data_IF_525640475111
#
_entry.id   IF_525640475111
#
_cell.length_a   1.000
_cell.length_b   1.000
_cell.length_c   1.000
_cell.angle_alpha   90.00
_cell.angle_beta   90.00
_cell.angle_gamma   90.00
#
_symmetry.space_group_name_H-M   'P 1'
#
loop_
_entity.id
_entity.type
_entity.pdbx_description
1 polymer ?
#
# COMPACT_ATOMS: atom_id res chain seq x y z
N UNK A 1 24.03 48.80 -9.49
CA UNK A 1 23.88 47.65 -10.18
C UNK A 1 24.29 46.99 -10.47
N UNK A 2 24.94 45.64 -9.39
CA UNK A 2 25.30 44.53 -10.41
C UNK A 2 25.09 43.14 -9.79
N UNK A 3 23.52 43.09 -8.85
CA UNK A 3 22.98 42.24 -8.85
C UNK A 3 22.06 41.48 -9.57
N UNK A 4 21.76 41.84 -10.54
CA UNK A 4 21.08 40.87 -11.70
C UNK A 4 21.72 40.01 -12.73
N UNK A 5 23.04 40.47 -13.15
CA UNK A 5 23.67 39.17 -13.90
C UNK A 5 24.74 38.43 -13.09
N UNK A 6 24.62 38.41 -12.07
CA UNK A 6 24.89 37.15 -11.38
C UNK A 6 24.17 36.15 -11.21
N UNK A 7 22.65 36.55 -11.06
CA UNK A 7 21.23 35.60 -10.80
C UNK A 7 21.11 34.84 -12.23
N UNK A 8 21.42 35.61 -13.58
CA UNK A 8 20.85 35.11 -14.86
C UNK A 8 22.34 34.15 -15.33
N UNK A 9 23.46 34.55 -14.73
CA UNK A 9 24.56 33.20 -14.82
C UNK A 9 24.79 32.62 -14.05
N UNK A 10 23.87 32.50 -13.26
CA UNK A 10 23.95 31.11 -12.15
C UNK A 10 22.44 30.61 -13.09
N UNK A 11 21.27 31.17 -13.17
CA UNK A 11 20.09 30.55 -13.83
C UNK A 11 21.20 29.37 -15.18
N UNK A 12 21.81 29.91 -16.23
CA UNK A 12 22.05 29.58 -17.57
C UNK A 12 22.94 28.49 -17.52
N UNK A 13 23.88 28.62 -16.28
CA UNK A 13 24.41 27.30 -15.84
C UNK A 13 23.77 25.91 -14.94
N UNK A 14 22.98 26.22 -14.30
CA UNK A 14 22.06 25.38 -13.81
C UNK A 14 21.30 24.74 -15.23
N UNK A 15 20.67 25.43 -16.27
CA UNK A 15 19.82 24.87 -17.55
C UNK A 15 20.50 24.49 -18.71
N UNK A 16 21.68 24.37 -18.36
CA UNK A 16 23.03 23.75 -18.77
C UNK A 16 23.31 22.26 -18.13
N UNK A 17 23.80 22.28 -17.35
CA UNK A 17 23.86 20.99 -16.23
C UNK A 17 22.83 20.47 -16.08
N UNK A 18 21.11 20.92 -16.28
CA UNK A 18 20.25 19.81 -16.66
C UNK A 18 19.88 19.25 -18.13
N UNK A 19 20.46 19.85 -18.80
CA UNK A 19 20.45 19.63 -20.72
C UNK A 19 21.46 18.91 -20.50
N UNK A 20 23.05 18.92 -19.83
CA UNK A 20 23.67 17.73 -20.06
C UNK A 20 23.44 16.36 -19.45
N UNK A 21 22.71 16.65 -18.10
CA UNK A 21 22.18 15.48 -17.89
C UNK A 21 21.00 14.31 -18.35
N UNK A 22 19.89 15.20 -19.05
CA UNK A 22 19.53 14.75 -20.10
C UNK A 22 19.57 13.95 -21.40
N UNK A 23 21.05 14.47 -21.85
CA UNK A 23 21.58 14.12 -23.05
C UNK A 23 22.01 12.62 -22.46
N UNK A 24 22.84 12.95 -21.17
CA UNK A 24 23.44 11.42 -20.74
C UNK A 24 23.00 10.34 -20.61
N UNK A 25 21.32 10.66 -20.46
CA UNK A 25 20.37 9.40 -20.08
C UNK A 25 19.79 8.91 -21.56
N UNK A 26 20.17 10.17 -22.48
CA UNK A 26 19.72 9.30 -23.75
C UNK A 26 20.73 8.32 -24.61
N UNK A 27 22.05 8.72 -24.18
CA UNK A 27 23.22 8.34 -24.84
C UNK A 27 23.40 6.78 -23.76
N UNK A 28 22.84 6.59 -22.97
CA UNK A 28 22.96 5.26 -21.79
C UNK A 28 21.94 4.06 -22.94
N UNK A 29 20.80 4.77 -23.12
CA UNK A 29 19.62 3.43 -23.77
C UNK A 29 20.17 2.77 -25.06
N UNK A 30 21.53 3.38 -25.52
CA UNK A 30 21.85 2.78 -26.72
C UNK A 30 23.19 2.38 -27.05
N UNK A 31 23.77 1.60 -25.66
CA UNK A 31 24.92 0.55 -25.67
C UNK A 31 24.50 -0.42 -24.61
N UNK A 32 23.24 -1.27 -25.74
CA UNK A 32 23.07 -2.42 -25.29
C UNK A 32 24.30 -3.35 -26.59
N UNK A 33 25.41 -4.01 -25.44
CA UNK A 33 25.74 -4.86 -26.66
C UNK A 33 25.31 -5.74 -27.39
N UNK A 34 26.33 -5.63 -28.65
CA UNK A 34 26.09 -6.35 -29.66
C UNK A 34 26.45 -7.76 -29.50
N UNK A 35 25.90 -8.43 -29.28
CA UNK A 35 25.78 -10.02 -29.30
C UNK A 35 26.66 -10.40 -30.71
N UNK A 36 28.01 -10.59 -30.43
CA UNK A 36 28.54 -11.41 -31.61
C UNK A 36 27.10 -12.48 -31.73
N UNK A 37 27.60 -12.81 -33.54
CA UNK A 37 26.07 -13.51 -34.18
C UNK A 37 26.73 -14.85 -34.35
N UNK A 38 26.74 -15.52 -33.39
CA UNK A 38 26.87 -17.12 -33.28
C UNK A 38 26.34 -17.72 -34.45
N UNK A 39 27.32 -18.76 -35.72
CA UNK A 39 26.55 -19.05 -36.49
C UNK A 39 25.75 -20.25 -36.56
N UNK A 40 24.48 -20.26 -37.52
CA UNK A 40 23.17 -20.61 -37.51
C UNK A 40 23.48 -21.96 -37.32
N UNK A 41 22.42 -22.52 -35.78
CA UNK A 41 22.99 -24.10 -35.34
C UNK A 41 22.80 -25.13 -37.00
N UNK A 42 23.07 -26.62 -37.19
CA UNK A 42 23.21 -26.94 -38.43
C UNK A 42 21.74 -27.33 -38.72
N UNK A 43 21.66 -27.33 -39.90
CA UNK A 43 19.79 -27.26 -40.08
C UNK A 43 19.77 -28.57 -39.34
N UNK A 44 18.46 -28.52 -38.45
CA UNK A 44 17.62 -30.17 -38.17
C UNK A 44 17.82 -31.11 -39.68
N UNK A 45 18.18 -32.28 -39.05
CA UNK A 45 18.21 -33.43 -40.17
C UNK A 45 16.58 -33.37 -40.38
N UNK A 46 16.43 -33.29 -41.28
CA UNK A 46 14.66 -33.65 -42.35
C UNK A 46 13.36 -33.86 -41.14
N UNK A 47 12.81 -33.07 -40.84
CA UNK A 47 11.63 -32.83 -40.33
C UNK A 47 11.25 -33.47 -41.50
N UNK A 48 10.30 -35.16 -41.59
CA UNK A 48 9.56 -35.27 -42.95
C UNK A 48 8.17 -34.64 -43.06
N UNK A 49 8.24 -33.72 -44.18
CA UNK A 49 7.42 -33.03 -44.36
C UNK A 49 6.11 -32.95 -43.94
N UNK A 50 6.02 -31.66 -42.66
CA UNK A 50 5.00 -31.78 -41.58
C UNK A 50 3.82 -30.93 -42.34
N UNK A 51 3.51 -30.98 -43.80
CA UNK A 51 2.59 -30.21 -44.41
C UNK A 51 0.99 -31.04 -43.94
N UNK A 52 -0.09 -30.32 -44.40
CA UNK A 52 -1.56 -30.94 -44.23
C UNK A 52 -0.88 -31.66 -45.06
N UNK A 53 -1.36 -33.01 -45.19
CA UNK A 53 -1.54 -34.24 -45.84
C UNK A 53 -2.87 -33.99 -46.51
N UNK A 54 -3.42 -33.75 -47.67
CA UNK A 54 -4.81 -34.08 -48.32
C UNK A 54 -5.34 -35.30 -47.91
N UNK A 55 -6.16 -35.39 -47.07
CA UNK A 55 -6.86 -37.33 -46.95
C UNK A 55 -7.70 -37.57 -47.95
N UNK A 56 -8.19 -38.61 -48.11
CA UNK A 56 -9.14 -38.98 -49.20
C UNK A 56 -10.18 -39.13 -48.14
N UNK A 57 -11.41 -38.64 -48.32
CA UNK A 57 -12.41 -38.49 -47.28
C UNK A 57 -12.82 -40.32 -47.36
N UNK A 58 -12.16 -40.46 -48.39
CA UNK A 58 -13.08 -42.48 -47.96
C UNK A 58 -12.30 -43.41 -47.27
N UNK A 59 -10.84 -42.73 -47.25
CA UNK A 59 -9.80 -43.42 -46.08
C UNK A 59 -9.97 -43.15 -44.65
N UNK A 60 -10.42 -41.88 -44.53
CA UNK A 60 -10.88 -41.76 -43.32
C UNK A 60 -11.75 -42.25 -42.41
N UNK A 61 -12.45 -43.09 -43.20
CA UNK A 61 -13.41 -43.66 -42.44
C UNK A 61 -13.30 -44.05 -40.87
N UNK A 62 -13.71 -44.24 -39.90
CA UNK A 62 -13.52 -44.58 -38.72
C UNK A 62 -13.20 -46.04 -38.17
N UNK A 63 -13.58 -47.10 -39.59
CA UNK A 63 -13.61 -48.30 -39.68
C UNK A 63 -12.05 -48.71 -40.41
N UNK A 64 -11.47 -47.85 -40.78
CA UNK A 64 -10.92 -48.01 -42.09
C UNK A 64 -9.34 -47.28 -41.41
N UNK A 65 -9.09 -46.21 -40.54
CA UNK A 65 -8.49 -45.71 -39.97
C UNK A 65 -8.80 -45.08 -38.91
N UNK A 66 -8.93 -45.63 -37.34
CA UNK A 66 -9.49 -44.89 -36.29
C UNK A 66 -8.30 -44.09 -35.87
N UNK A 67 -9.68 -42.66 -35.70
CA UNK A 67 -8.92 -41.71 -34.88
C UNK A 67 -7.60 -41.54 -33.84
N UNK A 68 -6.50 -41.17 -34.31
CA UNK A 68 -5.31 -41.30 -33.34
C UNK A 68 -5.98 -41.34 -31.72
N UNK A 69 -6.86 -40.07 -31.58
CA UNK A 69 -7.63 -39.96 -30.17
C UNK A 69 -8.27 -41.30 -29.74
N UNK A 70 -8.76 -42.45 -30.32
CA UNK A 70 -9.31 -43.45 -29.86
C UNK A 70 -7.97 -44.56 -29.82
N UNK A 71 -7.04 -44.31 -29.66
CA UNK A 71 -6.01 -45.14 -28.96
C UNK A 71 -5.86 -45.33 -27.42
N UNK A 72 -5.81 -46.19 -26.88
CA UNK A 72 -5.49 -46.62 -25.65
C UNK A 72 -4.46 -45.95 -25.12
N UNK A 73 -4.38 -44.95 -24.16
CA UNK A 73 -3.60 -44.22 -23.68
C UNK A 73 -3.53 -42.80 -24.15
N UNK A 74 -4.18 -42.43 -25.31
CA UNK A 74 -3.68 -41.43 -25.96
C UNK A 74 -3.80 -40.30 -25.22
N UNK A 75 -4.74 -40.04 -24.18
CA UNK A 75 -4.39 -38.73 -23.29
C UNK A 75 -3.19 -38.79 -22.25
N UNK A 76 -2.54 -39.73 -22.08
CA UNK A 76 -1.52 -39.86 -20.90
C UNK A 76 0.03 -39.75 -22.03
N UNK A 77 -0.07 -39.72 -23.57
CA UNK A 77 1.15 -39.74 -23.96
C UNK A 77 1.99 -38.13 -23.94
N UNK A 78 3.61 -38.11 -24.13
CA UNK A 78 4.17 -37.22 -24.50
C UNK A 78 4.29 -37.20 -25.84
N UNK A 79 4.72 -35.90 -25.88
CA UNK A 79 5.17 -35.08 -27.13
C UNK A 79 5.83 -36.25 -28.02
N UNK A 80 6.60 -36.79 -27.72
CA UNK A 80 7.32 -37.54 -28.47
C UNK A 80 6.45 -39.10 -28.96
N UNK A 81 6.01 -39.41 -28.51
CA UNK A 81 4.63 -40.75 -28.45
C UNK A 81 3.90 -39.65 -30.08
N UNK A 82 3.12 -38.88 -29.03
CA UNK A 82 2.26 -38.10 -29.58
C UNK A 82 2.31 -37.64 -31.33
N UNK A 83 4.11 -37.14 -31.44
CA UNK A 83 4.62 -37.08 -32.78
C UNK A 83 4.22 -38.27 -33.82
N UNK A 84 4.27 -40.06 -33.24
CA UNK A 84 3.88 -40.91 -33.83
C UNK A 84 3.11 -40.84 -34.38
N UNK A 85 1.25 -40.83 -34.00
CA UNK A 85 0.07 -40.90 -33.79
C UNK A 85 -0.56 -39.69 -34.65
N UNK A 86 0.45 -38.53 -34.19
CA UNK A 86 -0.86 -37.44 -34.76
C UNK A 86 0.56 -36.14 -34.79
N UNK A 87 1.48 -36.55 -35.89
CA UNK A 87 2.21 -35.13 -36.16
C UNK A 87 2.14 -34.09 -35.85
N UNK A 88 2.64 -32.93 -35.51
CA UNK A 88 2.57 -31.77 -35.68
C UNK A 88 1.58 -31.18 -34.17
N UNK A 89 0.80 -32.20 -33.96
CA UNK A 89 0.01 -32.22 -32.39
C UNK A 89 0.95 -32.16 -31.39
N UNK A 90 0.86 -30.80 -30.88
CA UNK A 90 1.88 -30.54 -29.49
C UNK A 90 0.69 -30.26 -28.14
N UNK A 91 -0.32 -30.90 -28.25
CA UNK A 91 -1.21 -30.74 -27.10
C UNK A 91 -0.54 -31.29 -25.72
N UNK A 92 0.29 -32.49 -25.67
CA UNK A 92 0.42 -32.60 -24.18
C UNK A 92 1.78 -31.33 -23.57
N UNK A 93 2.58 -31.28 -24.56
CA UNK A 93 3.59 -29.87 -24.20
C UNK A 93 2.40 -28.88 -23.67
N UNK A 94 1.71 -28.60 -24.10
CA UNK A 94 0.82 -27.10 -23.94
C UNK A 94 0.41 -27.66 -22.62
N UNK A 95 -0.35 -29.00 -22.48
CA UNK A 95 -1.24 -29.17 -21.09
C UNK A 95 -0.03 -29.24 -19.94
N UNK A 96 1.37 -29.56 -20.04
CA UNK A 96 2.27 -29.23 -19.15
C UNK A 96 2.18 -27.75 -19.03
N UNK A 97 2.60 -26.68 -19.67
CA UNK A 97 2.86 -25.26 -19.83
C UNK A 97 1.48 -24.90 -19.12
N UNK A 98 0.47 -25.12 -19.50
CA UNK A 98 -0.92 -24.37 -18.48
C UNK A 98 -0.81 -24.87 -17.23
N UNK A 99 -0.47 -26.18 -17.11
CA UNK A 99 -0.64 -26.72 -15.40
C UNK A 99 1.45 -26.20 -14.84
N UNK A 100 2.03 -25.06 -15.66
CA UNK A 100 3.20 -24.58 -14.80
C UNK A 100 4.21 -25.50 -15.12
N UNK A 101 4.45 -26.11 -15.86
CA UNK A 101 5.79 -27.05 -15.93
C UNK A 101 6.63 -25.76 -16.50
N UNK A 102 7.83 -26.19 -15.36
CA UNK A 102 9.33 -25.09 -16.28
C UNK A 102 9.83 -25.51 -16.94
N UNK A 103 10.40 -24.82 -17.93
CA UNK A 103 10.96 -25.10 -19.38
C UNK A 103 12.19 -24.55 -19.12
N UNK A 104 13.21 -24.83 -19.55
CA UNK A 104 14.79 -24.57 -19.28
C UNK A 104 15.32 -23.31 -19.95
N UNK A 105 15.79 -22.81 -19.51
CA UNK A 105 16.65 -21.19 -19.40
C UNK A 105 17.99 -21.38 -18.86
N UNK A 106 19.03 -20.34 -19.36
CA UNK A 106 20.18 -20.18 -18.81
C UNK A 106 20.13 -19.50 -17.53
N UNK A 107 19.23 -18.82 -17.86
CA UNK A 107 19.19 -18.03 -16.31
C UNK A 107 19.41 -18.73 -14.88
N UNK A 108 20.64 -17.65 -14.56
CA UNK A 108 20.41 -18.58 -13.00
C UNK A 108 18.91 -18.17 -12.21
N UNK A 109 18.70 -19.20 -11.44
CA UNK A 109 17.41 -19.35 -10.43
C UNK A 109 17.85 -18.18 -9.41
N UNK A 110 18.44 -17.46 -8.75
CA UNK A 110 18.40 -16.49 -7.87
C UNK A 110 18.77 -15.38 -8.50
N UNK A 111 18.74 -15.17 -10.04
CA UNK A 111 18.11 -14.45 -10.57
C UNK A 111 16.70 -14.00 -11.06
N UNK A 112 16.68 -15.04 -11.50
CA UNK A 112 15.16 -15.29 -12.26
C UNK A 112 14.85 -16.25 -11.91
N UNK A 113 14.02 -16.19 -10.70
CA UNK A 113 13.56 -17.84 -10.40
C UNK A 113 12.42 -18.77 -10.83
N UNK A 114 11.54 -17.65 -11.66
CA UNK A 114 10.42 -17.96 -12.82
C UNK A 114 10.71 -17.98 -14.27
N UNK A 115 11.92 -18.03 -14.93
CA UNK A 115 12.83 -17.32 -16.40
C UNK A 115 11.76 -18.62 -16.89
N UNK A 116 11.72 -20.12 -16.51
CA UNK A 116 11.54 -20.91 -16.79
C UNK A 116 9.84 -21.30 -16.95
N UNK A 117 9.08 -20.65 -16.45
CA UNK A 117 7.78 -20.55 -16.24
C UNK A 117 6.94 -19.87 -17.13
N UNK A 118 6.43 -20.15 -18.32
CA UNK A 118 5.79 -19.05 -19.19
C UNK A 118 3.99 -18.61 -18.65
N UNK A 119 3.23 -20.09 -18.16
CA UNK A 119 2.12 -19.67 -17.59
C UNK A 119 2.53 -20.42 -16.13
N UNK A 120 1.46 -19.77 -15.07
CA UNK A 120 1.75 -19.80 -13.28
C UNK A 120 0.86 -21.21 -13.76
N UNK A 121 1.55 -21.88 -12.60
CA UNK A 121 0.49 -23.15 -12.00
C UNK A 121 -1.04 -22.31 -11.70
N UNK A 122 -2.46 -23.51 -11.56
CA UNK A 122 -3.11 -23.28 -11.49
C UNK A 122 -3.07 -23.64 -9.61
N UNK A 123 -3.79 -22.13 -9.21
CA UNK A 123 -4.25 -22.06 -7.77
C UNK A 123 -5.51 -21.11 -7.73
N UNK A 124 -5.96 -22.03 -6.17
CA UNK A 124 -7.46 -21.15 -5.76
C UNK A 124 -7.65 -20.41 -4.69
N UNK A 125 -7.06 -19.16 -4.88
CA UNK A 125 -7.24 -17.85 -3.68
C UNK A 125 -8.75 -17.44 -3.01
N UNK A 126 -8.50 -16.92 -2.18
CA UNK A 126 -10.19 -16.41 -1.38
C UNK A 126 -10.81 -15.83 -2.19
N UNK A 127 -12.31 -16.36 -2.75
CA UNK A 127 -12.75 -15.70 -3.83
C UNK A 127 -12.46 -15.73 -5.17
N UNK A 128 -11.68 -16.99 -5.67
CA UNK A 128 -11.34 -16.99 -7.05
C UNK A 128 -11.67 -18.58 -6.90
N UNK A 129 -12.00 -18.83 -8.30
CA UNK A 129 -11.75 -20.19 -8.98
C UNK A 129 -10.71 -20.66 -9.10
N UNK A 130 -10.44 -22.23 -9.31
CA UNK A 130 -9.26 -22.86 -9.66
C UNK A 130 -8.83 -22.46 -11.32
N UNK A 131 -8.06 -21.84 -11.08
CA UNK A 131 -7.11 -21.14 -12.22
C UNK A 131 -5.58 -20.81 -12.24
N UNK A 132 -4.84 -20.18 -13.62
CA UNK A 132 -3.96 -20.33 -13.34
C UNK A 132 -3.34 -18.82 -12.30
N UNK A 133 -2.73 -18.44 -11.37
CA UNK A 133 -2.22 -18.04 -10.63
C UNK A 133 -2.71 -16.21 -10.94
N UNK A 134 -1.95 -15.90 -11.56
CA UNK A 134 -2.20 -14.74 -12.25
C UNK A 134 -3.82 -14.04 -12.57
N UNK A 135 -4.47 -15.09 -13.10
CA UNK A 135 -6.01 -14.50 -13.14
C UNK A 135 -7.01 -14.82 -11.99
N UNK A 136 -6.35 -15.94 -10.69
CA UNK A 136 -7.01 -16.36 -9.78
C UNK A 136 -6.63 -14.49 -8.67
N UNK A 137 -5.59 -14.04 -8.77
CA UNK A 137 -5.36 -12.97 -8.47
C UNK A 137 -6.43 -11.98 -8.73
N UNK A 138 -6.19 -12.08 -10.46
CA UNK A 138 -7.09 -10.68 -10.80
C UNK A 138 -8.06 -10.49 -10.69
N UNK A 139 -9.15 -11.95 -10.19
CA UNK A 139 -10.74 -12.23 -10.14
C UNK A 139 -10.15 -11.87 -8.59
N UNK A 140 -9.80 -12.13 -7.68
CA UNK A 140 -9.82 -11.46 -5.95
C UNK A 140 -10.01 -10.15 -5.81
N UNK A 141 -8.96 -9.87 -6.57
CA UNK A 141 -8.05 -7.93 -6.61
C UNK A 141 -9.87 -7.71 -7.44
N UNK A 142 -10.06 -7.72 -8.65
CA UNK A 142 -10.71 -7.09 -9.11
C UNK A 142 -12.91 -7.01 -8.74
N UNK A 143 -12.90 -8.76 -8.07
CA UNK A 143 -14.31 -8.87 -7.96
C UNK A 143 -14.61 -8.62 -6.66
N UNK A 144 -13.21 -8.86 -5.91
CA UNK A 144 -13.51 -9.09 -4.29
C UNK A 144 -12.72 -7.40 -3.35
N UNK A 145 -11.76 -7.22 -3.46
CA UNK A 145 -10.95 -6.61 -3.44
C UNK A 145 -11.20 -4.79 -3.36
N UNK A 146 -11.35 -4.71 -4.62
CA UNK A 146 -11.77 -3.56 -5.19
C UNK A 146 -13.18 -2.75 -5.10
N UNK A 147 -13.75 -3.79 -5.69
CA UNK A 147 -15.54 -2.84 -5.15
C UNK A 147 -16.29 -2.64 -3.67
N UNK A 148 -15.77 -3.98 -3.05
CA UNK A 148 -16.21 -4.08 -1.44
C UNK A 148 -15.25 -3.07 -0.62
N UNK A 149 -13.87 -2.89 -0.89
CA UNK A 149 -13.13 -1.89 -0.36
C UNK A 149 -13.45 -0.75 -1.12
N UNK A 150 -13.64 -0.17 -2.01
CA UNK A 150 -14.23 1.08 -2.57
C UNK A 150 -15.36 1.35 -1.61
N UNK A 151 -16.45 0.51 -1.97
CA UNK A 151 -17.85 0.71 -1.56
C UNK A 151 -17.92 1.00 0.07
N UNK A 152 -16.82 0.63 1.11
CA UNK A 152 -16.43 0.52 2.45
C UNK A 152 -15.52 1.58 2.80
N UNK A 153 -14.53 2.51 1.79
CA UNK A 153 -14.41 3.59 2.23
C UNK A 153 -15.88 4.53 1.68
N UNK A 154 -16.53 4.47 0.62
CA UNK A 154 -17.87 5.28 0.61
C UNK A 154 -18.48 5.04 1.62
N UNK A 155 -19.23 4.29 2.06
CA UNK A 155 -19.86 4.11 3.24
C UNK A 155 -19.28 4.66 4.68
N UNK A 156 -18.06 4.82 4.89
CA UNK A 156 -17.66 5.13 6.32
C UNK A 156 -17.03 6.53 6.35
N UNK A 157 -17.09 7.45 4.56
CA UNK A 157 -17.22 8.71 4.35
C UNK A 157 -18.48 9.34 4.64
N UNK A 158 -19.51 8.68 4.05
CA UNK A 158 -20.73 8.67 4.33
C UNK A 158 -21.59 8.69 5.52
N UNK A 159 -21.28 7.84 6.26
CA UNK A 159 -21.24 7.72 7.62
C UNK A 159 -20.39 9.05 8.42
N UNK A 160 -19.15 9.39 8.05
CA UNK A 160 -19.03 10.67 9.23
C UNK A 160 -19.72 11.97 8.54
N UNK A 161 -20.34 12.00 7.12
CA UNK A 161 -20.58 12.96 6.78
C UNK A 161 -22.14 13.25 7.52
N UNK A 162 -22.95 12.06 7.83
CA UNK A 162 -23.94 11.94 8.08
C UNK A 162 -23.91 12.10 9.65
N UNK A 163 -23.14 11.71 10.32
CA UNK A 163 -22.78 12.20 11.74
C UNK A 163 -22.41 13.54 11.85
N UNK A 164 -21.42 14.24 11.18
CA UNK A 164 -21.42 15.73 10.94
C UNK A 164 -22.46 16.26 10.83
N UNK A 165 -23.37 15.99 9.40
CA UNK A 165 -24.83 16.91 9.57
C UNK A 165 -25.28 16.71 10.41
N UNK A 166 -25.70 15.36 11.16
CA UNK A 166 -26.91 14.93 12.18
C UNK A 166 -26.23 15.44 13.88
N UNK A 167 -25.52 15.59 14.27
CA UNK A 167 -24.74 16.06 15.40
C UNK A 167 -23.77 16.86 15.70
N UNK A 168 -23.14 17.24 14.12
CA UNK A 168 -22.27 18.62 14.83
C UNK A 168 -20.68 18.18 15.20
N UNK A 169 -19.96 18.95 15.70
CA UNK A 169 -18.64 19.03 16.28
C UNK A 169 -19.14 18.67 17.08
N UNK A 170 -18.21 17.49 18.05
CA UNK A 170 -18.09 17.63 19.82
C UNK A 170 -17.57 19.13 20.62
N UNK A 171 -18.58 19.74 20.84
CA UNK A 171 -17.82 21.13 21.80
C UNK A 171 -17.45 20.48 22.75
N UNK A 172 -16.94 22.05 23.39
CA UNK A 172 -16.09 21.46 24.89
C UNK A 172 -17.42 22.91 25.89
N UNK A 173 -17.21 22.20 26.69
CA UNK A 173 -18.12 23.47 27.71
C UNK A 173 -17.38 24.19 28.60
N UNK A 174 -17.17 25.65 28.00
CA UNK A 174 -16.15 26.56 28.64
C UNK A 174 -14.94 26.75 28.40
N UNK A 175 -14.26 27.93 28.79
CA UNK A 175 -12.99 28.27 28.60
C UNK A 175 -12.60 29.15 29.42
N UNK A 176 -11.57 28.08 30.05
CA UNK A 176 -10.56 29.24 31.36
C UNK A 176 -9.74 29.97 30.28
N UNK A 177 -8.88 29.64 29.37
CA UNK A 177 -8.06 30.69 29.00
C UNK A 177 -6.29 29.95 29.25
N UNK A 178 -6.33 28.63 30.32
CA UNK A 178 -5.28 28.53 31.05
C UNK A 178 -5.04 27.52 29.85
N UNK A 179 -3.31 26.91 29.75
CA UNK A 179 -3.27 26.64 28.81
C UNK A 179 -2.67 25.34 29.45
N UNK A 180 -2.58 23.80 29.23
CA UNK A 180 -2.01 22.53 29.09
C UNK A 180 -1.70 22.11 27.81
N UNK A 181 -0.03 21.59 28.27
CA UNK A 181 0.63 21.30 26.97
C UNK A 181 0.46 19.30 26.84
N UNK A 182 -0.35 19.18 25.79
CA UNK A 182 -0.98 17.81 25.40
C UNK A 182 0.15 17.43 24.82
N UNK A 183 0.55 17.64 23.60
CA UNK A 183 1.57 17.27 22.90
C UNK A 183 3.16 18.05 23.00
N UNK A 184 4.70 17.36 23.20
CA UNK A 184 5.39 17.92 22.91
C UNK A 184 6.24 18.39 21.18
N UNK A 185 6.49 19.66 21.17
CA UNK A 185 7.12 19.49 19.38
C UNK A 185 7.92 18.42 19.35
N UNK A 186 8.54 17.62 19.72
CA UNK A 186 8.66 16.25 19.18
C UNK A 186 7.68 15.16 18.91
N UNK A 187 6.55 14.91 19.75
CA UNK A 187 5.46 14.49 19.73
C UNK A 187 4.62 14.57 18.23
N UNK A 188 4.87 16.35 18.23
CA UNK A 188 4.20 16.90 16.80
C UNK A 188 4.57 16.77 15.77
N UNK A 189 5.89 16.34 15.37
CA UNK A 189 7.13 16.58 14.37
C UNK A 189 7.22 15.07 13.93
N UNK A 190 7.04 14.10 14.37
CA UNK A 190 6.90 12.64 14.40
C UNK A 190 5.58 12.27 13.68
N UNK A 191 4.27 12.73 14.50
CA UNK A 191 2.66 12.76 13.80
C UNK A 191 3.06 13.44 12.52
N UNK A 192 3.22 15.20 12.46
CA UNK A 192 3.38 15.27 11.12
C UNK A 192 3.79 14.36 10.14
N UNK A 193 4.98 14.55 10.02
CA UNK A 193 5.89 13.25 9.43
C UNK A 193 5.22 12.50 8.95
N UNK A 194 4.64 11.66 9.85
CA UNK A 194 3.43 10.29 9.56
C UNK A 194 2.58 10.36 8.94
N UNK A 195 1.87 11.50 8.87
CA UNK A 195 0.47 11.81 8.64
C UNK A 195 0.52 12.19 7.36
N UNK A 196 1.65 13.14 7.06
CA UNK A 196 2.05 13.33 5.39
C UNK A 196 2.26 12.18 4.56
N UNK A 197 3.36 11.32 5.35
CA UNK A 197 3.65 10.34 4.46
C UNK A 197 2.07 9.31 4.29
N UNK A 198 1.20 9.05 5.14
CA UNK A 198 0.42 8.74 4.94
C UNK A 198 -0.48 8.82 3.70
N UNK A 199 -0.95 10.19 3.89
CA UNK A 199 -1.98 10.83 3.47
C UNK A 199 -1.24 11.03 1.69
N UNK A 200 0.08 10.89 1.72
CA UNK A 200 0.78 10.96 0.36
C UNK A 200 0.44 9.11 -0.84
N UNK A 201 0.60 8.35 0.32
CA UNK A 201 0.48 7.18 0.27
C UNK A 201 -1.31 6.44 0.08
N UNK A 202 -1.77 7.11 0.59
CA UNK A 202 -3.51 6.78 0.82
C UNK A 202 -4.03 6.97 -1.03
N UNK A 203 -3.59 8.46 -1.15
CA UNK A 203 -4.02 8.94 -2.14
C UNK A 203 -3.59 8.37 -3.61
N UNK A 204 -1.68 8.05 -3.55
CA UNK A 204 -1.36 7.49 -4.81
C UNK A 204 -1.81 6.07 -4.70
N UNK A 205 -1.89 5.11 -3.65
CA UNK A 205 -2.74 4.27 -3.26
C UNK A 205 -4.36 4.35 -4.29
N UNK A 206 -5.30 4.90 -3.95
CA UNK A 206 -6.37 5.15 -4.26
C UNK A 206 -6.43 5.19 -5.61
N UNK A 207 -5.56 6.32 -6.26
CA UNK A 207 -5.33 5.95 -7.96
C UNK A 207 -4.66 5.07 -8.94
N UNK A 208 -3.65 4.53 -8.01
CA UNK A 208 -3.38 3.00 -8.23
C UNK A 208 -4.57 1.97 -8.38
N UNK A 209 -5.46 1.88 -7.44
CA UNK A 209 -6.43 0.70 -7.26
C UNK A 209 -7.24 1.41 -8.18
N UNK A 210 -7.99 2.49 -8.49
CA UNK A 210 -9.08 2.64 -8.88
C UNK A 210 -9.22 3.72 -9.94
N UNK A 211 -8.40 4.63 -10.40
CA UNK A 211 -7.68 5.60 -11.67
C UNK A 211 -7.78 4.82 -12.62
N UNK A 212 -7.75 3.99 -13.05
CA UNK A 212 -8.29 3.34 -14.20
C UNK A 212 -9.49 3.31 -14.90
N UNK A 213 -10.34 3.25 -13.79
CA UNK A 213 -11.77 3.42 -13.86
C UNK A 213 -12.44 4.14 -14.11
N UNK A 214 -12.35 5.44 -13.10
CA UNK A 214 -12.64 6.47 -12.59
C UNK A 214 -11.82 8.24 -13.84
N UNK A 215 -10.61 7.66 -13.11
CA UNK A 215 -9.55 8.96 -13.95
C UNK A 215 -9.35 8.58 -15.60
N UNK A 216 -8.57 7.61 -15.76
CA UNK A 216 -8.32 7.16 -16.79
C UNK A 216 -9.77 7.48 -18.13
N UNK A 217 -10.88 7.38 -18.06
CA UNK A 217 -12.14 7.53 -19.17
C UNK A 217 -11.85 9.25 -19.49
N UNK A 218 -11.75 10.07 -18.32
CA UNK A 218 -12.07 11.80 -18.28
C UNK A 218 -10.83 12.11 -18.70
N UNK A 219 -9.42 11.26 -18.00
CA UNK A 219 -8.13 12.35 -18.55
C UNK A 219 -7.74 11.75 -19.79
N UNK A 220 -7.92 10.81 -19.93
CA UNK A 220 -7.23 9.99 -21.60
C UNK A 220 -6.05 9.78 -21.14
N UNK A 221 -5.20 8.40 -21.81
CA UNK A 221 -4.19 7.47 -21.74
C UNK A 221 -2.64 8.24 -21.26
N UNK A 222 -2.65 9.86 -21.86
CA UNK A 222 -1.06 10.42 -21.93
C UNK A 222 -1.11 10.78 -20.53
N UNK A 223 -2.33 11.76 -20.02
CA UNK A 223 -2.00 12.28 -18.87
C UNK A 223 -2.75 11.78 -17.70
N UNK A 224 -2.93 10.47 -17.33
CA UNK A 224 -3.60 9.59 -16.53
C UNK A 224 -1.64 8.70 -16.66
N UNK A 225 -1.38 8.50 -17.85
CA UNK A 225 -0.01 7.39 -17.35
C UNK A 225 1.06 8.69 -16.91
N UNK A 226 1.18 9.75 -17.37
CA UNK A 226 1.69 10.70 -16.16
C UNK A 226 1.73 10.72 -14.82
N UNK A 227 0.36 10.94 -14.36
CA UNK A 227 -0.31 11.10 -13.44
C UNK A 227 0.12 9.56 -12.32
N UNK A 228 -0.24 8.11 -13.20
CA UNK A 228 0.37 7.76 -13.02
C UNK A 228 1.67 6.79 -12.40
N UNK A 229 2.52 7.13 -13.23
CA UNK A 229 3.77 7.26 -12.71
C UNK A 229 4.51 8.24 -11.36
N UNK A 230 3.46 9.35 -11.83
CA UNK A 230 4.26 10.44 -10.80
C UNK A 230 4.02 9.57 -8.98
N UNK A 231 2.48 9.12 -9.27
CA UNK A 231 2.05 8.90 -7.84
C UNK A 231 2.48 7.60 -7.63
N UNK A 232 2.72 6.43 -8.78
CA UNK A 232 3.61 5.35 -7.95
C UNK A 232 4.63 5.64 -7.66
N UNK A 233 5.75 6.63 -8.12
CA UNK A 233 7.01 6.97 -7.51
C UNK A 233 6.92 7.70 -6.48
N UNK A 234 6.01 8.53 -6.13
CA UNK A 234 5.60 8.81 -4.60
C UNK A 234 5.63 7.92 -3.89
N UNK A 235 4.67 6.92 -4.01
CA UNK A 235 4.09 5.41 -3.20
C UNK A 235 5.56 5.03 -2.68
N UNK A 236 6.09 4.83 -3.83
CA UNK A 236 7.55 3.95 -3.60
C UNK A 236 8.65 4.44 -2.59
N UNK A 237 9.05 6.11 -2.57
CA UNK A 237 9.36 6.62 -1.74
C UNK A 237 8.94 6.96 -0.79
N UNK A 238 7.34 7.17 -0.57
CA UNK A 238 7.31 7.35 0.86
C UNK A 238 6.85 6.49 1.81
N UNK A 239 6.64 5.00 0.97
CA UNK A 239 6.53 3.96 1.62
C UNK A 239 7.61 3.62 2.97
N UNK A 240 9.02 3.59 2.56
CA UNK A 240 10.40 3.26 3.29
C UNK A 240 10.08 4.67 4.65
N UNK A 241 9.93 5.45 4.17
CA UNK A 241 9.92 7.35 4.71
C UNK A 241 8.66 6.77 5.94
N UNK A 242 7.34 5.85 5.87
CA UNK A 242 6.24 6.09 6.21
C UNK A 242 6.59 4.86 7.73
N UNK A 243 7.09 3.70 6.78
CA UNK A 243 7.73 2.91 7.82
C UNK A 243 8.84 2.96 8.77
N UNK A 244 9.49 3.92 8.72
CA UNK A 244 10.42 4.79 9.45
C UNK A 244 10.05 5.71 10.66
N UNK A 245 8.95 6.51 9.98
CA UNK A 245 7.92 7.37 11.03
C UNK A 245 7.01 7.10 11.61
N UNK A 246 6.52 5.84 11.21
CA UNK A 246 5.64 5.18 11.79
C UNK A 246 6.00 3.92 13.28
N UNK A 247 7.49 3.78 13.27
CA UNK A 247 8.37 3.17 14.47
C UNK A 247 9.00 3.99 14.67
N UNK A 248 8.76 5.24 14.74
CA UNK A 248 8.92 7.00 15.86
C UNK A 248 7.90 7.08 16.42
N UNK A 249 6.75 7.02 15.34
CA UNK A 249 5.56 7.19 16.75
C UNK A 249 4.64 6.29 17.22
N UNK A 250 4.94 5.21 17.14
CA UNK A 250 4.75 3.66 17.85
C UNK A 250 5.54 3.52 19.33
N UNK A 251 7.35 3.97 19.10
CA UNK A 251 7.65 3.93 20.25
C UNK A 251 7.33 5.12 21.18
N UNK A 252 7.42 6.61 20.20
CA UNK A 252 7.05 7.82 21.49
C UNK A 252 5.91 7.85 22.03
N UNK A 253 4.24 7.02 21.55
CA UNK A 253 2.90 7.32 21.67
C UNK A 253 3.01 6.02 23.05
N UNK A 254 4.15 4.91 22.88
CA UNK A 254 3.50 3.54 23.64
C UNK A 254 3.48 3.52 25.29
N UNK A 255 4.23 4.39 25.69
CA UNK A 255 3.68 4.09 27.19
C UNK A 255 2.16 4.87 27.32
N UNK A 256 1.75 5.87 26.88
CA UNK A 256 0.71 6.88 27.03
C UNK A 256 -0.47 5.86 26.52
N UNK A 257 -0.31 4.49 25.45
CA UNK A 257 -1.07 4.04 24.62
C UNK A 257 -1.69 2.47 25.15
N UNK A 258 -1.26 2.01 26.50
CA UNK A 258 -0.80 0.97 26.83
C UNK A 258 -2.51 0.87 27.73
N UNK A 259 -3.50 -0.27 27.01
CA UNK A 259 -4.64 -0.52 27.74
C UNK A 259 -4.42 -0.44 29.42
N UNK A 260 -6.06 0.25 29.77
CA UNK A 260 -5.83 0.45 31.28
C UNK A 260 -7.62 -0.36 31.76
N UNK A 261 -7.24 -0.48 33.08
CA UNK A 261 -9.03 -1.01 33.29
C UNK A 261 -9.87 0.01 33.29
N UNK A 262 -10.03 1.07 33.48
CA UNK A 262 -10.75 2.36 32.59
C UNK A 262 -11.38 1.92 31.08
N UNK A 263 -10.26 1.52 30.32
CA UNK A 263 -10.86 1.31 28.77
C UNK A 263 -11.92 0.67 28.60
N UNK A 264 -11.99 -0.57 29.19
CA UNK A 264 -13.34 -1.25 28.83
C UNK A 264 -14.65 -0.68 29.09
N UNK A 265 -14.66 0.24 30.31
CA UNK A 265 -15.57 0.76 31.00
C UNK A 265 -15.89 1.69 29.58
N UNK A 266 -15.15 2.69 29.31
CA UNK A 266 -14.70 3.48 28.16
C UNK A 266 -15.77 2.50 26.70
N UNK A 267 -15.69 1.94 26.47
CA UNK A 267 -15.88 1.35 25.15
C UNK A 267 -17.14 0.87 24.89
N UNK A 268 -17.29 0.32 26.71
CA UNK A 268 -18.72 -0.40 26.72
C UNK A 268 -19.80 0.94 26.92
N UNK A 269 -19.53 2.23 26.69
CA UNK A 269 -20.26 3.24 26.96
C UNK A 269 -20.03 3.98 25.44
N UNK A 270 -19.34 3.41 24.65
CA UNK A 270 -19.17 3.75 23.44
C UNK A 270 -18.53 5.57 23.02
N UNK A 271 -17.56 5.49 23.92
CA UNK A 271 -17.49 7.13 24.41
C UNK A 271 -17.93 8.33 24.80
N UNK A 272 -19.32 7.70 25.35
CA UNK A 272 -20.53 8.72 26.14
C UNK A 272 -21.40 9.26 24.35
N UNK A 273 -21.21 8.40 23.37
CA UNK A 273 -21.98 8.54 22.02
C UNK A 273 -23.61 8.92 21.93
N UNK A 274 -23.67 7.55 23.21
CA UNK A 274 -25.26 7.21 23.53
C UNK A 274 -25.49 7.93 24.61
N UNK A 275 -24.58 8.53 25.62
CA UNK A 275 -24.95 9.49 27.08
C UNK A 275 -25.16 10.56 26.59
N UNK A 276 -25.93 11.03 27.88
CA UNK A 276 -26.05 12.42 28.10
C UNK A 276 -25.23 13.71 27.09
N UNK A 277 -25.64 14.20 26.27
CA UNK A 277 -24.68 15.24 25.48
C UNK A 277 -23.76 15.81 25.98
N UNK A 278 -22.26 15.45 26.04
CA UNK A 278 -21.21 16.42 26.59
C UNK A 278 -20.73 15.91 28.50
N UNK A 279 -20.50 14.78 28.42
CA UNK A 279 -19.75 13.89 29.24
C UNK A 279 -19.43 12.66 28.50
N UNK A 280 -18.10 12.83 28.02
CA UNK A 280 -17.06 11.68 27.77
C UNK A 280 -16.68 11.38 29.07
N UNK A 281 -16.75 9.81 29.02
CA UNK A 281 -16.14 8.91 30.12
C UNK A 281 -14.62 9.37 30.30
N UNK A 282 -14.55 9.38 31.58
CA UNK A 282 -13.62 9.66 32.36
C UNK A 282 -12.12 8.95 31.32
N UNK A 283 -11.04 9.61 30.80
CA UNK A 283 -10.12 9.31 30.25
C UNK A 283 -8.62 9.50 30.92
N UNK A 284 -7.48 8.75 30.45
CA UNK A 284 -6.03 9.60 30.73
C UNK A 284 -5.90 10.16 29.44
N UNK A 285 -4.50 10.56 29.78
CA UNK A 285 -3.97 10.80 28.04
C UNK A 285 -4.57 11.07 26.79
N UNK A 286 -4.52 9.38 26.45
CA UNK A 286 -5.51 9.07 25.10
C UNK A 286 -6.46 8.42 26.13
N UNK A 287 -7.62 8.41 25.21
CA UNK A 287 -9.30 7.84 25.36
C UNK A 287 -9.25 6.19 24.85
N UNK A 288 -10.15 5.04 25.33
CA UNK A 288 -10.40 3.90 24.62
C UNK A 288 -10.12 3.91 23.10
N UNK A 289 -10.82 4.87 22.44
CA UNK A 289 -11.03 5.02 20.92
C UNK A 289 -10.04 4.89 20.66
N UNK A 290 -9.18 6.05 20.80
CA UNK A 290 -7.46 7.03 20.77
C UNK A 290 -6.55 5.53 20.88
N UNK A 291 -6.75 4.63 21.55
CA UNK A 291 -5.59 3.46 22.38
C UNK A 291 -6.01 2.71 21.00
N UNK A 292 -7.48 1.82 20.47
CA UNK A 292 -7.69 1.25 19.34
C UNK A 292 -7.01 1.71 18.39
N UNK A 293 -7.12 3.19 17.80
CA UNK A 293 -6.22 3.72 16.85
C UNK A 293 -4.82 3.11 17.11
N UNK A 294 -4.42 2.95 18.19
CA UNK A 294 -3.22 2.92 18.09
C UNK A 294 -2.66 1.84 17.91
N UNK A 295 -3.83 0.61 18.39
CA UNK A 295 -2.86 -0.80 18.77
C UNK A 295 -3.69 -1.45 17.16
N UNK A 296 -4.81 -0.92 16.75
CA UNK A 296 -5.06 -1.43 15.87
C UNK A 296 -4.62 -1.16 14.05
N UNK A 297 -4.60 0.38 14.58
CA UNK A 297 -4.38 1.22 13.15
C UNK A 297 -2.91 1.63 13.02
N UNK A 298 -2.39 1.83 13.97
CA UNK A 298 -0.45 2.11 13.97
C UNK A 298 0.14 0.74 13.92
N UNK A 299 -0.43 0.18 14.87
CA UNK A 299 0.35 -1.20 15.36
C UNK A 299 0.27 -2.21 14.03
N UNK A 300 -1.17 -2.97 14.43
CA UNK A 300 -1.66 -4.37 14.05
C UNK A 300 -1.65 -3.94 12.29
N UNK A 301 -2.44 -2.91 11.70
CA UNK A 301 -2.67 -2.62 10.60
C UNK A 301 -1.58 -1.71 9.91
N UNK A 302 -0.73 -1.01 10.90
CA UNK A 302 0.56 -0.29 9.99
C UNK A 302 1.62 -1.65 9.96
N UNK A 303 2.27 -2.58 10.61
CA UNK A 303 2.70 -3.43 10.54
C UNK A 303 2.86 -4.44 9.21
N UNK A 304 1.16 -4.61 9.06
CA UNK A 304 0.98 -5.61 7.82
C UNK A 304 1.00 -4.47 6.74
N UNK A 305 1.15 -3.56 6.73
CA UNK A 305 1.04 -2.55 5.31
C UNK A 305 2.54 -2.36 4.95
N UNK A 306 3.19 -1.97 5.95
CA UNK A 306 4.63 -2.09 5.72
C UNK A 306 5.36 -3.12 5.15
N UNK A 307 5.17 -4.21 6.36
CA UNK A 307 5.50 -5.82 5.64
C UNK A 307 5.40 -5.82 4.06
N UNK A 308 4.13 -6.21 4.00
CA UNK A 308 3.63 -6.09 2.61
C UNK A 308 4.39 -5.24 1.85
N UNK A 309 3.83 -4.18 1.93
CA UNK A 309 4.75 -2.48 1.37
C UNK A 309 6.19 -2.46 0.58
N UNK A 310 6.93 -3.49 1.50
CA UNK A 310 8.22 -3.81 1.77
C UNK A 310 8.91 -4.77 0.44
N UNK A 311 7.54 -6.02 0.61
CA UNK A 311 7.74 -6.72 -0.37
C UNK A 311 7.74 -6.40 -1.75
N UNK A 312 6.14 -5.89 -1.82
CA UNK A 312 5.94 -4.69 -2.96
C UNK A 312 7.45 -4.50 -3.80
N UNK A 313 7.57 -3.71 -2.58
CA UNK A 313 9.06 -2.97 -3.39
C UNK A 313 10.34 -3.53 -3.49
N UNK A 314 10.75 -4.82 -3.39
CA UNK A 314 11.48 -5.60 -3.31
C UNK A 314 12.97 -5.23 -2.41
N UNK A 315 12.09 -4.72 -1.11
CA UNK A 315 13.54 -4.06 -0.53
C UNK A 315 13.71 -5.25 0.81
N UNK A 316 13.11 -5.94 0.66
CA UNK A 316 13.23 -7.52 2.03
C UNK A 316 14.57 -7.99 1.28
N UNK A 317 15.36 -7.84 2.04
CA UNK A 317 16.86 -9.06 1.85
C UNK A 317 16.42 -10.49 1.62
N UNK A 318 17.00 -11.30 0.85
CA UNK A 318 17.23 -12.82 0.74
C UNK A 318 15.67 -13.44 0.52
N UNK A 319 14.76 -12.46 0.30
CA UNK A 319 13.39 -12.96 -0.24
C UNK A 319 13.47 -13.36 -1.59
N UNK A 320 12.85 -14.39 -1.72
CA UNK A 320 12.58 -14.65 -3.41
C UNK A 320 11.38 -14.30 -3.77
N UNK A 321 11.52 -13.27 -4.62
CA UNK A 321 10.38 -12.50 -5.36
C UNK A 321 9.92 -13.12 -6.91
N UNK A 322 8.79 -14.22 -6.20
CA UNK A 322 8.02 -14.82 -7.80
C UNK A 322 6.60 -13.88 -7.92
N UNK A 323 6.40 -14.65 -8.99
CA UNK A 323 4.76 -13.72 -9.51
C UNK A 323 3.83 -14.52 -8.00
N UNK A 324 4.17 -15.41 -7.52
CA UNK A 324 2.91 -15.73 -6.00
C UNK A 324 3.12 -14.82 -5.17
N UNK A 325 4.40 -14.78 -4.98
CA UNK A 325 4.50 -13.91 -3.75
C UNK A 325 3.95 -12.91 -3.78
N UNK A 326 4.14 -11.60 -4.71
CA UNK A 326 3.93 -10.41 -5.33
C UNK A 326 2.28 -10.62 -5.30
N UNK A 327 1.76 -11.72 -5.80
CA UNK A 327 0.22 -11.29 -6.07
C UNK A 327 -0.18 -11.30 -4.51
N UNK A 328 0.42 -12.37 -3.43
CA UNK A 328 -0.19 -12.95 -2.20
C UNK A 328 0.18 -10.93 -1.07
N UNK A 329 1.03 -11.05 -1.14
CA UNK A 329 1.93 -9.22 -0.72
C UNK A 329 0.71 -8.57 -1.31
N UNK A 330 0.09 -8.16 -2.61
CA UNK A 330 -0.67 -7.45 -2.91
C UNK A 330 -1.73 -7.19 -2.48
N UNK A 331 -2.43 -8.74 -2.78
CA UNK A 331 -3.67 -8.90 -2.21
C UNK A 331 -3.59 -8.60 -0.19
N UNK A 332 -2.92 -9.07 0.52
CA UNK A 332 -2.47 -8.42 2.07
C UNK A 332 -2.60 -6.66 2.06
N UNK A 333 -1.99 -6.37 1.55
CA UNK A 333 -1.62 -4.76 1.28
C UNK A 333 -2.95 -4.25 1.13
N UNK A 334 -3.56 -4.89 -0.19
CA UNK A 334 -4.73 -3.62 -0.22
C UNK A 334 -5.97 -3.97 0.74
N UNK A 335 -6.14 -5.11 1.12
CA UNK A 335 -7.00 -5.36 2.25
C UNK A 335 -7.00 -4.25 3.56
N UNK A 336 -4.92 -4.54 3.81
CA UNK A 336 -4.68 -3.99 5.24
C UNK A 336 -4.96 -2.42 4.72
N UNK A 337 -4.42 -2.22 4.01
CA UNK A 337 -4.74 -0.28 3.41
C UNK A 337 -6.12 -0.12 3.45
N UNK A 338 -7.14 -0.52 2.86
CA UNK A 338 -8.34 -0.13 3.17
C UNK A 338 -8.99 -0.25 4.75
N UNK A 339 -8.61 -1.39 5.08
CA UNK A 339 -9.11 -1.25 6.72
C UNK A 339 -8.28 0.09 7.71
N UNK A 340 -7.03 0.40 7.47
CA UNK A 340 -6.50 1.53 7.69
C UNK A 340 -6.59 2.52 7.55
N UNK A 341 -6.88 2.84 5.93
CA UNK A 341 -7.68 3.98 5.39
C UNK A 341 -9.69 4.74 6.67
N UNK A 342 -10.08 3.70 6.00
CA UNK A 342 -11.01 3.75 7.02
C UNK A 342 -11.04 3.82 8.42
N UNK A 343 -10.30 3.18 9.33
CA UNK A 343 -9.88 3.55 11.07
C UNK A 343 -9.16 4.95 10.88
N UNK A 344 -8.36 5.59 9.74
CA UNK A 344 -7.41 6.79 10.23
C UNK A 344 -8.22 7.74 9.22
N UNK A 345 -9.56 7.49 8.71
CA UNK A 345 -10.71 8.54 7.92
C UNK A 345 -10.87 8.79 9.45
N UNK A 346 -11.76 7.76 10.30
CA UNK A 346 -12.50 8.26 11.90
C UNK A 346 -11.40 8.89 12.48
N UNK A 347 -10.27 8.82 12.53
CA UNK A 347 -9.32 9.06 13.59
C UNK A 347 -9.24 10.98 12.62
N UNK A 348 -9.05 11.17 11.84
CA UNK A 348 -8.25 12.38 11.05
C UNK A 348 -9.96 13.24 11.04
N UNK A 349 -11.15 12.53 10.64
CA UNK A 349 -12.36 13.58 11.47
C UNK A 349 -12.69 13.77 13.01
N UNK A 350 -12.42 12.71 13.94
CA UNK A 350 -12.08 13.28 15.08
C UNK A 350 -11.38 14.19 15.40
N UNK A 351 -9.96 13.95 15.04
CA UNK A 351 -8.77 15.17 15.23
C UNK A 351 -8.71 16.32 14.31
N UNK A 352 -9.95 16.53 13.47
CA UNK A 352 -9.81 18.10 13.01
C UNK A 352 -10.96 18.99 13.02
N UNK A 353 -12.52 18.11 12.42
CA UNK A 353 -13.80 18.89 12.51
C UNK A 353 -14.93 18.04 12.97
N UNK A 354 -14.54 16.68 13.92
CA UNK A 354 -15.67 16.20 14.52
C UNK A 354 -15.23 16.55 16.16
N UNK A 355 -14.31 17.22 16.60
CA UNK A 355 -14.30 17.42 17.94
C UNK A 355 -13.28 19.18 18.28
N UNK A 356 -14.09 19.73 18.62
CA UNK A 356 -13.28 21.28 18.56
C UNK A 356 -12.02 21.15 19.57
N UNK A 357 -11.20 21.66 19.43
CA UNK A 357 -9.87 21.78 19.80
C UNK A 357 -8.72 20.88 19.81
N UNK A 358 -9.09 19.96 19.44
CA UNK A 358 -8.64 18.80 18.87
C UNK A 358 -7.57 18.97 18.39
N UNK A 359 -7.36 19.75 16.66
CA UNK A 359 -6.66 20.22 15.82
C UNK A 359 -5.47 20.78 16.27
N UNK A 360 -6.19 21.91 17.26
CA UNK A 360 -5.11 23.13 17.86
C UNK A 360 -4.57 22.21 18.67
N UNK A 361 -4.65 20.87 19.28
CA UNK A 361 -4.22 20.69 20.17
C UNK A 361 -2.83 20.03 19.69
N UNK A 362 -2.59 19.27 18.10
CA UNK A 362 -1.53 18.89 17.22
C UNK A 362 -1.18 19.81 16.42
N UNK A 363 -1.66 21.03 16.14
CA UNK A 363 -1.03 22.01 15.43
C UNK A 363 -0.39 22.65 16.77
N UNK A 364 -0.30 23.50 17.45
CA UNK A 364 0.40 24.07 18.61
C UNK A 364 0.80 23.38 20.06
N UNK A 365 0.34 22.01 20.16
CA UNK A 365 1.15 21.42 21.38
C UNK A 365 -0.19 21.75 22.63
N UNK A 366 -0.99 22.59 22.58
CA UNK A 366 -1.99 23.25 23.94
C UNK A 366 -3.23 22.61 23.96
N UNK A 367 -3.55 22.56 24.63
CA UNK A 367 -5.16 22.45 24.79
C UNK A 367 -5.91 23.26 26.30
N UNK A 368 -6.56 23.77 26.03
CA UNK A 368 -7.55 24.54 27.48
C UNK A 368 -7.61 23.47 28.72
N UNK A 369 -7.87 24.30 29.29
CA UNK A 369 -7.88 23.50 31.01
C UNK A 369 -9.46 23.09 30.76
N UNK A 370 -10.59 23.44 30.30
CA UNK A 370 -11.60 22.94 30.56
C UNK A 370 -12.01 21.41 29.05
N UNK A 371 -11.07 22.03 28.20
CA UNK A 371 -10.75 20.97 27.48
C UNK A 371 -10.32 19.30 28.47
N UNK A 372 -9.23 19.65 28.85
CA UNK A 372 -8.76 18.41 29.08
C UNK A 372 -9.61 17.82 29.97
N UNK A 373 -10.27 19.06 31.47
CA UNK A 373 -11.12 18.24 32.56
C UNK A 373 -12.34 17.45 31.76
N UNK A 374 -12.71 17.88 30.55
CA UNK A 374 -13.81 17.66 29.80
C UNK A 374 -13.25 16.10 29.28
N UNK A 375 -12.52 16.03 28.73
CA UNK A 375 -12.41 15.35 27.52
C UNK A 375 -11.64 13.83 28.15
N UNK A 376 -10.44 14.45 29.39
CA UNK A 376 -9.67 13.41 29.46
C UNK A 376 -8.68 13.66 31.04
N UNK A 377 -10.55 13.96 32.06
CA UNK A 377 -10.82 14.44 32.99
C UNK A 377 -8.96 13.53 34.22
N UNK A 378 -9.05 12.39 34.01
CA UNK A 378 -8.28 11.51 34.62
C UNK A 378 -6.81 11.98 34.16
N UNK A 379 -6.18 12.61 33.55
CA UNK A 379 -5.01 13.17 32.91
C UNK A 379 -4.92 14.54 33.58
N UNK A 380 -5.83 15.11 33.82
CA UNK A 380 -6.17 17.02 34.42
C UNK A 380 -5.88 16.63 35.56
N UNK A 381 -6.29 15.11 36.15
CA UNK A 381 -6.20 15.06 37.93
C UNK A 381 -4.60 15.20 37.98
N UNK A 382 -4.03 14.54 37.15
CA UNK A 382 -2.64 14.02 37.29
C UNK A 382 -1.66 15.38 36.86
N UNK A 383 -2.11 16.33 36.33
CA UNK A 383 -1.87 17.51 35.85
C UNK A 383 -1.80 18.28 37.04
N UNK A 384 -2.99 18.68 37.76
CA UNK A 384 -3.04 19.26 38.64
C UNK A 384 -2.38 19.02 40.20
N UNK A 385 -2.43 17.35 40.39
CA UNK A 385 -2.11 16.48 41.38
C UNK A 385 0.26 16.79 41.07
N UNK A 386 0.29 17.46 39.90
CA UNK A 386 1.75 17.77 39.44
C UNK A 386 2.43 16.62 39.68
N UNK A 387 2.02 15.29 39.43
CA UNK A 387 2.18 14.20 38.72
C UNK A 387 3.17 14.14 36.90
N UNK A 388 1.96 15.12 36.40
CA UNK A 388 2.37 15.59 35.21
C UNK A 388 3.02 17.24 34.84
N UNK A 389 3.92 17.51 34.62
CA UNK A 389 3.69 19.20 34.47
C UNK A 389 3.35 19.43 33.46
N UNK A 390 2.56 20.55 33.85
CA UNK A 390 1.47 21.68 32.96
C UNK A 390 1.83 21.96 31.29
N UNK A 391 3.52 22.17 31.80
CA UNK A 391 4.50 22.38 29.97
C UNK A 391 5.22 21.38 30.48
N UNK A 392 5.65 20.51 29.69
CA UNK A 392 6.86 19.14 29.36
C UNK A 392 7.83 19.75 28.47
N UNK A 393 7.69 20.51 27.81
CA UNK A 393 8.78 20.89 27.08
C UNK A 393 9.53 22.01 27.39
N UNK A 394 10.68 22.36 27.34
CA UNK A 394 11.98 23.29 28.14
C UNK A 394 11.68 24.44 26.61
N UNK A 395 11.50 25.40 26.86
CA UNK A 395 11.58 26.46 26.00
C UNK A 395 12.60 26.73 25.18
N UNK A 396 12.27 26.34 24.06
CA UNK A 396 13.85 26.51 22.94
C UNK A 396 14.03 27.77 22.89
N UNK A 397 15.07 28.08 23.63
CA UNK A 397 16.05 29.60 24.07
C UNK A 397 15.23 30.32 25.35
N UNK A 398 15.83 29.80 26.31
CA UNK A 398 16.82 30.50 27.39
C UNK A 398 17.78 30.00 27.84
N UNK A 399 19.09 30.34 27.52
CA UNK A 399 20.08 29.90 28.38
C UNK A 399 20.38 30.33 29.97
N UNK A 400 20.69 29.55 30.31
CA UNK A 400 20.69 29.02 31.65
C UNK A 400 20.88 29.90 32.65
N UNK A 401 20.80 31.31 32.21
CA UNK A 401 20.83 33.10 33.06
C UNK A 401 19.36 33.37 33.27
N UNK A 402 18.40 33.03 33.19
CA UNK A 402 16.64 33.47 33.75
C UNK A 402 16.29 32.82 34.35
N UNK A 403 16.47 32.54 35.60
CA UNK A 403 15.60 31.98 36.63
C UNK A 403 16.49 32.31 37.84
N UNK A 404 17.15 33.17 38.07
CA UNK A 404 17.42 33.69 39.13
C UNK A 404 16.89 35.57 38.93
N UNK A 405 16.08 35.82 39.11
CA UNK A 405 15.11 37.37 39.74
C UNK A 405 14.05 37.60 38.97
N UNK A 406 13.20 37.29 39.67
CA UNK A 406 11.42 37.60 39.93
C UNK A 406 11.01 37.66 41.02
#
# INVERSE_FOLDING_TARGET
MPRSTEAAARLSRTLAVAAFVALGLVAGASAQNRAQDDPPPPPAQGAGQGGIQGQNIFDVKPEVKPDASSLPGYMEQNNAQRNRVQPGNNSPMWRGVQAGAEGYTSLPRSQAPEAGILIQEQVQYPGSRLTTAGEAWRQVRNNWILPYGGALLLIVLGAIAIFYFSKGAIETHGHTGRRIERFTPFERSAHWANAIAFVALAVSGIVMAFGKFFLLPIMGGTLFGWLTYALKNIHNFAGPLFAVSLAIVFFTFLRDNWPQRGDLKWLLKGGGLFGKAGHEPPSHRFNAGEKVVFWGGVFFLGIIVVASGLVLDKLIPNLVYERGTMQIAHMVHAVATVLMMCMFLGHIYLGTIGMRGAYSAMRTGYVDEAWAKEHHAYWYEDVQAGKIPAQRSKPAGLGADAVRTA
#
